data_IF_009871327458
#
_entry.id   IF_009871327458
#
_cell.length_a   1.000
_cell.length_b   1.000
_cell.length_c   1.000
_cell.angle_alpha   90.00
_cell.angle_beta   90.00
_cell.angle_gamma   90.00
#
_symmetry.space_group_name_H-M   'P 1'
#
loop_
_entity.id
_entity.type
_entity.pdbx_description
1 polymer ?
#
# COMPACT_ATOMS: atom_id res chain seq x y z
N UNK A 1 61.61 64.16 60.78
CA UNK A 1 60.33 63.13 61.64
C UNK A 1 59.69 62.76 60.76
N UNK A 2 58.96 61.74 61.27
CA UNK A 2 57.74 60.82 60.68
C UNK A 2 56.94 61.66 60.16
N UNK A 3 56.41 61.38 58.91
CA UNK A 3 55.18 60.91 58.34
C UNK A 3 55.04 59.79 57.15
N UNK A 4 54.53 58.77 56.59
CA UNK A 4 54.68 57.71 56.04
C UNK A 4 53.15 58.42 54.98
N UNK A 5 53.42 58.25 53.32
CA UNK A 5 51.97 57.95 53.34
C UNK A 5 51.89 56.07 52.14
N UNK A 6 51.34 55.70 52.17
CA UNK A 6 50.72 54.41 51.52
C UNK A 6 49.73 53.98 51.65
N UNK A 7 48.59 53.44 50.94
CA UNK A 7 48.42 52.85 49.16
C UNK A 7 47.67 53.21 48.58
N UNK A 8 47.71 53.27 46.89
CA UNK A 8 48.88 52.03 46.31
C UNK A 8 48.03 52.51 44.26
N UNK A 9 48.56 51.50 43.92
CA UNK A 9 48.39 51.30 42.38
C UNK A 9 47.85 49.98 42.07
N UNK A 10 46.40 49.92 41.46
CA UNK A 10 45.70 48.85 41.05
C UNK A 10 46.21 47.88 40.17
N UNK A 11 46.68 47.05 40.51
CA UNK A 11 47.42 46.00 39.10
C UNK A 11 46.19 45.28 38.22
N UNK A 12 45.76 45.02 37.17
CA UNK A 12 44.62 44.87 36.65
C UNK A 12 45.69 43.58 36.03
N UNK A 13 45.22 42.68 36.24
CA UNK A 13 45.57 40.76 35.63
C UNK A 13 44.32 40.85 34.66
N UNK A 14 44.93 40.47 33.13
CA UNK A 14 44.13 40.19 31.88
C UNK A 14 44.18 38.71 32.09
N UNK A 15 42.98 37.98 31.77
CA UNK A 15 43.18 36.48 31.65
C UNK A 15 43.70 36.12 30.48
N UNK A 16 44.46 35.06 29.99
CA UNK A 16 45.38 34.69 29.02
C UNK A 16 44.19 33.72 28.52
N UNK A 17 42.74 33.79 27.53
CA UNK A 17 42.29 32.64 26.86
C UNK A 17 43.10 31.96 25.86
N UNK A 18 43.50 30.11 26.98
CA UNK A 18 43.77 29.15 26.23
C UNK A 18 42.71 28.80 25.40
N UNK A 19 42.97 29.25 24.30
CA UNK A 19 41.92 28.36 23.25
C UNK A 19 42.28 27.14 22.95
N UNK A 20 41.53 26.15 23.54
CA UNK A 20 41.39 25.00 23.31
C UNK A 20 40.35 24.18 22.14
N UNK A 21 40.98 23.78 21.42
CA UNK A 21 40.33 22.84 20.20
C UNK A 21 39.44 22.28 20.77
N UNK A 22 37.91 22.07 21.26
CA UNK A 22 37.32 20.99 21.16
C UNK A 22 37.01 20.09 20.49
N UNK A 23 37.65 19.06 20.48
CA UNK A 23 37.50 17.75 19.37
C UNK A 23 36.09 17.35 19.32
N UNK A 24 35.52 17.63 18.47
CA UNK A 24 33.81 17.76 17.79
C UNK A 24 33.95 16.02 17.92
N UNK A 25 33.54 15.58 18.48
CA UNK A 25 33.11 14.20 18.36
C UNK A 25 31.54 14.40 17.60
N UNK A 26 31.55 14.21 16.15
CA UNK A 26 30.44 14.03 15.29
C UNK A 26 29.36 13.09 16.12
N UNK A 27 28.61 13.26 16.56
CA UNK A 27 27.66 12.20 17.13
C UNK A 27 27.00 11.60 16.61
N UNK A 28 27.04 10.43 15.90
CA UNK A 28 26.69 10.10 14.48
C UNK A 28 25.08 10.02 15.27
N UNK A 29 24.21 10.28 14.90
CA UNK A 29 22.84 10.33 14.80
C UNK A 29 22.20 8.70 14.16
N UNK A 30 22.35 7.93 14.60
CA UNK A 30 21.90 6.53 14.45
C UNK A 30 20.18 6.82 14.18
N UNK A 31 19.89 7.61 13.05
CA UNK A 31 18.42 7.27 13.53
C UNK A 31 17.67 5.87 13.05
N UNK A 32 17.63 5.62 14.37
CA UNK A 32 16.72 3.82 14.26
C UNK A 32 15.26 4.04 13.30
N UNK A 33 15.83 3.71 12.05
CA UNK A 33 14.11 3.36 11.63
C UNK A 33 13.31 2.76 12.35
N UNK A 34 12.22 3.87 12.79
CA UNK A 34 10.47 2.95 13.10
C UNK A 34 9.88 2.23 12.80
N UNK A 35 10.09 1.05 12.92
CA UNK A 35 8.99 0.56 12.18
C UNK A 35 8.04 0.79 11.28
N UNK A 36 7.56 0.99 10.23
CA UNK A 36 6.04 2.07 10.26
C UNK A 36 5.23 1.21 10.93
N UNK A 37 4.12 2.04 10.73
CA UNK A 37 3.18 1.81 11.37
C UNK A 37 2.02 0.82 10.37
N UNK A 38 1.68 -0.36 10.72
CA UNK A 38 1.10 -1.84 9.45
C UNK A 38 -0.41 -0.72 9.51
N UNK A 39 -0.64 -0.62 7.90
CA UNK A 39 -1.83 0.23 7.78
C UNK A 39 -3.02 -1.15 7.68
N UNK A 40 -4.27 -0.69 8.72
CA UNK A 40 -5.35 -1.43 8.46
C UNK A 40 -6.54 -0.77 6.53
N UNK A 41 -6.66 -1.16 5.98
CA UNK A 41 -6.92 -0.80 4.80
C UNK A 41 -8.31 -1.26 4.69
N UNK A 42 -9.79 -0.62 4.35
CA UNK A 42 -10.97 -1.21 4.43
C UNK A 42 -11.78 -0.75 3.09
N UNK A 43 -12.27 -1.21 2.18
CA UNK A 43 -12.94 -0.61 1.08
C UNK A 43 -14.48 -1.44 0.61
N UNK A 44 -15.49 -0.36 1.18
CA UNK A 44 -17.36 -0.93 1.25
C UNK A 44 -18.06 -0.04 0.26
N UNK A 45 -18.99 -0.33 -0.86
CA UNK A 45 -19.27 0.15 -1.38
C UNK A 45 -20.55 -0.70 -2.63
N UNK A 46 -21.51 -0.10 -3.33
CA UNK A 46 -22.78 -0.48 -4.73
C UNK A 46 -22.06 -0.28 -5.08
N UNK A 47 -21.61 -0.89 -6.99
CA UNK A 47 -21.16 -0.42 -7.97
C UNK A 47 -22.51 0.51 -9.19
N UNK A 48 -21.22 1.73 -9.37
CA UNK A 48 -21.44 2.58 -10.02
C UNK A 48 -21.43 2.76 -11.28
N UNK A 49 -21.87 3.65 -12.24
CA UNK A 49 -21.57 4.13 -13.57
C UNK A 49 -19.91 4.81 -13.47
N UNK A 50 -19.14 4.80 -14.07
CA UNK A 50 -17.78 5.55 -13.72
C UNK A 50 -17.90 6.91 -13.50
N UNK A 51 -17.38 7.71 -12.48
CA UNK A 51 -17.49 9.11 -11.86
C UNK A 51 -16.42 9.14 -11.06
N UNK A 52 -15.80 10.73 -11.03
CA UNK A 52 -15.10 10.93 -10.21
C UNK A 52 -15.25 10.92 -8.81
N UNK A 53 -16.29 10.16 -8.08
CA UNK A 53 -16.36 10.43 -6.91
C UNK A 53 -16.72 9.31 -6.27
N UNK A 54 -16.88 8.31 -6.99
CA UNK A 54 -17.23 6.93 -6.89
C UNK A 54 -16.31 5.73 -5.93
N UNK A 55 -16.33 5.87 -4.70
CA UNK A 55 -15.26 5.02 -4.39
C UNK A 55 -15.29 3.09 -4.67
N UNK A 56 -17.03 2.73 -5.65
CA UNK A 56 -16.90 1.37 -6.28
C UNK A 56 -17.66 1.69 -7.24
N UNK A 57 -16.87 1.18 -8.59
CA UNK A 57 -17.27 1.46 -9.80
C UNK A 57 -17.19 -0.10 -10.64
N UNK A 58 -18.26 0.49 -11.63
CA UNK A 58 -18.00 -0.71 -12.82
C UNK A 58 -17.84 -0.27 -13.98
N UNK A 59 -17.12 -1.26 -14.67
CA UNK A 59 -16.55 -0.96 -16.12
C UNK A 59 -17.53 -1.97 -17.19
N UNK A 60 -17.91 -3.13 -16.31
CA UNK A 60 -18.73 -4.24 -17.20
C UNK A 60 -20.10 -4.43 -16.76
N UNK A 61 -21.19 -3.95 -16.79
CA UNK A 61 -22.57 -4.08 -15.68
C UNK A 61 -22.92 -4.79 -16.47
N UNK A 62 -22.66 -5.83 -17.36
CA UNK A 62 -23.22 -7.33 -17.59
C UNK A 62 -22.53 -8.23 -16.78
N UNK A 63 -21.09 -8.17 -16.49
CA UNK A 63 -20.57 -9.27 -15.05
C UNK A 63 -20.75 -8.98 -13.76
N UNK A 64 -20.70 -7.52 -13.47
CA UNK A 64 -20.76 -6.32 -12.84
C UNK A 64 -21.27 -5.73 -12.84
N UNK A 65 -23.35 -5.74 -12.61
CA UNK A 65 -24.12 -5.02 -12.38
C UNK A 65 -23.95 -3.73 -11.50
N UNK A 66 -24.84 -2.52 -11.96
CA UNK A 66 -24.83 -1.46 -11.46
C UNK A 66 -25.82 -1.28 -10.02
N UNK A 67 -25.65 -1.48 -9.03
CA UNK A 67 -25.99 -1.93 -7.80
C UNK A 67 -25.36 -3.18 -6.96
N UNK A 68 -24.57 -3.59 -7.38
CA UNK A 68 -23.48 -5.10 -6.81
C UNK A 68 -22.68 -4.06 -6.09
N UNK A 69 -22.54 -5.18 -5.03
CA UNK A 69 -21.83 -4.71 -3.96
C UNK A 69 -20.47 -5.44 -4.04
N UNK A 70 -18.98 -4.77 -2.89
CA UNK A 70 -18.10 -5.04 -3.08
C UNK A 70 -17.79 -4.32 -1.70
N UNK A 71 -16.98 -5.40 -0.47
CA UNK A 71 -16.19 -5.27 0.83
C UNK A 71 -14.99 -5.67 0.48
N UNK A 72 -14.09 -5.25 1.29
CA UNK A 72 -12.53 -5.70 1.00
C UNK A 72 -11.78 -5.20 2.83
N UNK A 73 -11.11 -6.12 3.23
CA UNK A 73 -10.77 -6.20 3.98
C UNK A 73 -9.08 -6.32 4.07
N UNK A 74 -8.07 -5.68 4.34
CA UNK A 74 -6.55 -6.07 4.39
C UNK A 74 -5.78 -5.56 5.64
N UNK A 75 -6.05 -6.75 6.74
CA UNK A 75 -5.63 -6.47 7.99
C UNK A 75 -4.37 -7.01 8.69
N UNK A 76 -3.50 -6.34 8.92
CA UNK A 76 -1.64 -6.35 9.55
C UNK A 76 -2.20 -7.25 10.75
N UNK A 77 -1.50 -8.50 10.59
CA UNK A 77 -1.08 -9.07 11.52
C UNK A 77 0.14 -9.54 12.46
N UNK A 78 0.28 -9.52 13.97
CA UNK A 78 1.33 -9.42 14.40
C UNK A 78 2.83 -10.43 14.41
N UNK A 79 2.62 -11.15 13.65
CA UNK A 79 3.32 -12.35 13.25
C UNK A 79 3.76 -11.55 11.59
N UNK A 80 3.67 -10.30 11.30
CA UNK A 80 4.07 -9.70 10.12
C UNK A 80 3.36 -10.23 8.79
N UNK A 81 2.49 -10.86 8.50
CA UNK A 81 1.20 -11.32 7.73
C UNK A 81 0.45 -9.92 7.31
N UNK A 82 -0.14 -10.10 6.56
CA UNK A 82 -1.57 -9.77 6.16
C UNK A 82 -2.62 -10.41 5.65
N UNK A 83 -3.70 -10.37 6.44
CA UNK A 83 -5.11 -11.19 6.16
C UNK A 83 -5.70 -10.17 5.23
N UNK A 84 -5.92 -10.55 3.57
CA UNK A 84 -6.73 -9.76 2.62
C UNK A 84 -8.15 -10.73 2.78
N UNK A 85 -9.19 -10.01 2.73
CA UNK A 85 -10.48 -10.73 2.33
C UNK A 85 -11.23 -9.87 1.41
N UNK A 86 -12.18 -10.71 0.51
CA UNK A 86 -13.10 -10.15 -0.61
C UNK A 86 -14.31 -10.44 -0.39
N UNK A 87 -15.17 -9.90 -0.86
CA UNK A 87 -17.14 -10.35 -0.66
C UNK A 87 -17.38 -9.28 -1.86
N UNK A 88 -18.41 -10.16 -2.21
CA UNK A 88 -18.95 -9.81 -3.62
C UNK A 88 -20.52 -9.92 -3.51
N UNK A 89 -21.47 -9.16 -3.97
CA UNK A 89 -22.72 -9.36 -4.11
C UNK A 89 -23.43 -9.57 -5.39
N UNK A 90 -23.95 -9.62 -6.25
CA UNK A 90 -25.14 -9.66 -7.47
C UNK A 90 -24.20 -9.10 -8.50
N UNK A 91 -22.91 -9.68 -8.56
CA UNK A 91 -22.19 -10.27 -9.82
C UNK A 91 -23.30 -10.89 -10.73
N UNK A 92 -21.88 -11.50 -11.80
CA UNK A 92 -22.96 -12.96 -12.68
C UNK A 92 -23.11 -14.11 -11.65
N UNK A 93 -24.19 -14.58 -11.99
CA UNK A 93 -23.73 -16.00 -11.03
C UNK A 93 -22.85 -16.65 -11.42
N UNK A 94 -22.84 -18.24 -11.09
CA UNK A 94 -21.81 -19.11 -10.90
C UNK A 94 -21.19 -19.21 -11.51
N UNK A 95 -19.70 -18.50 -11.31
CA UNK A 95 -18.82 -18.19 -12.02
C UNK A 95 -17.39 -17.60 -11.19
N UNK A 96 -16.09 -18.10 -11.67
CA UNK A 96 -15.28 -16.82 -11.18
C UNK A 96 -14.82 -16.27 -11.48
N UNK A 97 -14.19 -15.13 -10.78
CA UNK A 97 -13.56 -14.16 -11.29
C UNK A 97 -11.68 -13.67 -10.62
N UNK A 98 -11.13 -13.52 -11.13
CA UNK A 98 -9.75 -12.89 -10.82
C UNK A 98 -9.86 -11.75 -10.53
N UNK A 99 -9.53 -11.87 -8.86
CA UNK A 99 -9.22 -10.39 -8.53
C UNK A 99 -8.33 -9.88 -7.38
N UNK A 100 -7.65 -8.79 -7.81
CA UNK A 100 -6.25 -8.47 -7.35
C UNK A 100 -6.22 -7.18 -6.55
N UNK A 101 -5.45 -6.48 -5.74
CA UNK A 101 -4.93 -5.51 -5.14
C UNK A 101 -4.08 -4.37 -6.23
N UNK A 102 -4.60 -3.66 -6.26
CA UNK A 102 -4.10 -2.46 -7.30
C UNK A 102 -3.53 -1.11 -6.97
N UNK A 103 -2.44 -0.06 -7.36
CA UNK A 103 -1.62 0.77 -6.88
C UNK A 103 -2.10 1.78 -6.74
N UNK A 104 -3.45 2.09 -7.44
CA UNK A 104 -3.83 3.78 -7.19
C UNK A 104 -5.70 3.09 -7.02
N UNK A 105 -6.45 4.50 -6.49
CA UNK A 105 -7.65 4.13 -6.17
C UNK A 105 -8.42 3.72 -7.81
N UNK A 106 -9.52 4.04 -7.36
CA UNK A 106 -10.79 3.58 -8.83
C UNK A 106 -10.74 5.07 -9.21
N UNK A 107 -10.86 4.73 -10.49
CA UNK A 107 -11.07 6.73 -11.23
C UNK A 107 -12.54 5.85 -12.64
N UNK A 108 -12.28 7.32 -13.47
CA UNK A 108 -13.67 7.34 -14.44
C UNK A 108 -13.36 5.88 -15.18
N UNK A 109 -11.93 5.94 -15.86
CA UNK A 109 -11.11 4.81 -16.78
C UNK A 109 -10.88 3.56 -16.16
N UNK A 110 -10.77 2.17 -16.75
CA UNK A 110 -10.49 0.59 -15.67
C UNK A 110 -8.83 0.80 -15.41
N UNK A 111 -7.99 1.41 -16.66
CA UNK A 111 -6.65 1.19 -16.11
C UNK A 111 -6.20 2.71 -15.31
N UNK A 112 -6.80 3.51 -14.01
CA UNK A 112 -6.85 4.59 -13.26
C UNK A 112 -5.98 3.65 -12.01
N UNK A 113 -6.89 2.66 -12.09
CA UNK A 113 -6.52 1.58 -10.77
C UNK A 113 -4.80 1.43 -10.92
N UNK A 114 -4.14 1.69 -11.58
CA UNK A 114 -2.16 1.53 -12.00
C UNK A 114 -2.57 0.06 -12.51
N UNK A 115 -1.18 -0.23 -11.69
CA UNK A 115 -0.60 -1.38 -12.07
C UNK A 115 -0.95 -2.53 -10.87
N UNK A 116 -1.05 -3.57 -11.05
CA UNK A 116 -1.02 -4.96 -9.79
C UNK A 116 0.03 -4.26 -8.41
N UNK A 117 -0.77 -4.09 -7.06
CA UNK A 117 0.30 -3.77 -5.88
C UNK A 117 0.89 -5.23 -5.97
N UNK A 118 2.52 -4.94 -5.88
CA UNK A 118 3.35 -5.91 -5.56
C UNK A 118 4.59 -5.63 -4.32
N UNK A 119 4.97 -6.49 -3.47
CA UNK A 119 5.56 -6.27 -1.95
C UNK A 119 6.96 -5.55 -2.71
N UNK A 120 7.55 -7.11 -3.63
CA UNK A 120 8.87 -6.82 -4.38
C UNK A 120 8.59 -6.16 -5.52
N UNK A 121 8.74 -5.56 -6.22
CA UNK A 121 8.42 -4.75 -8.04
C UNK A 121 9.55 -5.86 -8.40
N UNK A 122 8.23 -6.02 -9.54
CA UNK A 122 9.55 -6.20 -10.83
C UNK A 122 9.89 -5.44 -11.65
N UNK A 123 11.41 -4.87 -11.36
CA UNK A 123 12.42 -4.03 -11.79
C UNK A 123 11.72 -3.79 -13.77
N UNK A 124 11.61 -5.10 -14.46
CA UNK A 124 11.40 -4.45 -15.96
C UNK A 124 9.67 -4.53 -15.95
N UNK A 125 9.07 -4.26 -15.43
CA UNK A 125 7.27 -4.21 -15.14
C UNK A 125 7.10 -2.51 -15.13
N UNK A 126 6.27 -2.05 -16.48
CA UNK A 126 6.12 -0.91 -16.33
C UNK A 126 4.54 -0.58 -16.32
N UNK A 127 4.00 1.06 -16.69
CA UNK A 127 2.24 0.94 -16.81
C UNK A 127 1.95 0.52 -17.82
N UNK A 128 2.27 -0.10 -18.92
CA UNK A 128 2.28 -0.54 -20.52
C UNK A 128 2.27 -2.10 -20.26
N UNK A 129 3.67 -2.53 -19.92
CA UNK A 129 3.74 -4.08 -19.89
C UNK A 129 4.18 -4.59 -18.74
N UNK A 130 2.91 -4.71 -17.59
CA UNK A 130 3.04 -5.52 -16.13
C UNK A 130 3.69 -6.50 -16.14
N UNK A 131 3.93 -6.86 -14.54
CA UNK A 131 4.91 -8.01 -14.57
C UNK A 131 3.77 -9.57 -15.28
N UNK A 132 4.43 -10.52 -16.17
CA UNK A 132 3.97 -11.74 -16.06
C UNK A 132 5.10 -12.80 -15.90
N UNK A 133 6.21 -12.18 -14.80
CA UNK A 133 7.12 -13.02 -14.55
C UNK A 133 6.98 -13.85 -13.13
N UNK A 134 6.92 -14.82 -12.91
CA UNK A 134 5.94 -15.75 -11.86
C UNK A 134 6.92 -15.42 -10.58
N UNK A 135 8.30 -15.04 -10.33
CA UNK A 135 9.17 -14.58 -9.65
C UNK A 135 8.71 -13.17 -9.12
N UNK A 136 7.21 -12.95 -9.31
CA UNK A 136 7.41 -11.29 -8.57
C UNK A 136 5.44 -11.44 -8.71
N UNK A 137 4.88 -11.93 -9.87
CA UNK A 137 3.48 -11.81 -10.36
C UNK A 137 3.36 -13.33 -9.55
N UNK A 138 3.42 -13.51 -8.55
CA UNK A 138 2.52 -14.41 -7.55
C UNK A 138 1.98 -14.79 -5.89
N UNK A 139 1.28 -15.01 -5.26
CA UNK A 139 0.08 -14.75 -4.31
C UNK A 139 1.37 -14.80 -2.93
N UNK A 140 2.62 -14.93 -3.09
CA UNK A 140 3.44 -14.36 -2.13
C UNK A 140 3.81 -13.01 -1.94
N UNK A 141 3.42 -12.45 -2.82
CA UNK A 141 4.55 -11.19 -3.51
C UNK A 141 3.01 -10.32 -3.62
N UNK A 142 2.30 -10.33 -4.33
CA UNK A 142 0.86 -9.64 -4.68
C UNK A 142 -0.28 -10.29 -3.98
N UNK A 143 -1.43 -9.37 -3.75
CA UNK A 143 -2.47 -9.92 -3.11
C UNK A 143 -3.78 -10.40 -4.35
N UNK A 144 -3.94 -11.76 -4.31
CA UNK A 144 -4.51 -11.89 -5.17
C UNK A 144 -6.29 -12.78 -4.12
N UNK A 145 -7.07 -12.34 -4.91
CA UNK A 145 -8.36 -12.96 -3.82
C UNK A 145 -9.54 -13.16 -4.90
N UNK A 146 -9.07 -14.04 -6.21
CA UNK A 146 -10.01 -14.74 -6.59
C UNK A 146 -11.25 -15.07 -6.49
N UNK A 147 -12.36 -14.89 -6.51
CA UNK A 147 -13.74 -15.23 -6.21
C UNK A 147 -14.42 -15.85 -7.22
N UNK A 148 -15.67 -17.04 -6.62
CA UNK A 148 -16.07 -17.39 -7.11
C UNK A 148 -17.80 -17.28 -6.88
N UNK A 149 -18.55 -16.69 -7.51
CA UNK A 149 -20.39 -16.72 -7.05
C UNK A 149 -20.90 -17.93 -7.37
N UNK A 150 -21.87 -17.74 -6.27
CA UNK A 150 -22.93 -18.71 -5.89
C UNK A 150 -24.21 -18.43 -7.38
N UNK A 151 -25.72 -19.40 -7.19
CA UNK A 151 -26.35 -18.40 -7.92
C UNK A 151 -26.76 -17.38 -7.72
N UNK A 152 -26.68 -16.96 -6.26
CA UNK A 152 -27.16 -15.07 -6.15
C UNK A 152 -26.42 -14.54 -6.62
N UNK A 153 -25.28 -14.76 -7.07
CA UNK A 153 -23.54 -13.65 -7.63
C UNK A 153 -23.55 -13.32 -6.21
N UNK A 154 -23.59 -14.12 -5.22
CA UNK A 154 -22.45 -13.64 -3.71
C UNK A 154 -21.18 -14.51 -4.12
N UNK A 155 -20.47 -13.95 -3.47
CA UNK A 155 -19.18 -14.72 -3.09
C UNK A 155 -18.16 -14.66 -2.10
N UNK A 156 -17.44 -15.09 -1.36
CA UNK A 156 -16.38 -14.54 -0.45
C UNK A 156 -15.19 -15.40 -0.92
N UNK A 157 -13.63 -14.61 -0.57
CA UNK A 157 -12.24 -15.03 -0.95
C UNK A 157 -11.66 -14.45 -0.19
N UNK A 158 -10.79 -14.87 0.48
CA UNK A 158 -9.42 -14.63 1.46
C UNK A 158 -8.31 -15.17 1.09
N UNK A 159 -7.21 -14.12 1.52
CA UNK A 159 -5.54 -14.78 1.27
C UNK A 159 -4.96 -14.30 2.51
N UNK A 160 -4.08 -14.49 3.24
CA UNK A 160 -2.31 -14.32 3.75
C UNK A 160 -1.16 -13.98 2.81
N UNK A 161 -0.92 -13.23 3.10
CA UNK A 161 0.61 -12.49 2.71
C UNK A 161 1.50 -12.75 3.49
N UNK A 162 2.75 -12.77 2.99
CA UNK A 162 3.84 -12.62 4.00
C UNK A 162 4.69 -11.59 4.36
N UNK A 163 3.63 -10.24 4.43
CA UNK A 163 4.01 -9.27 4.44
C UNK A 163 3.40 -8.09 5.35
N UNK A 164 3.65 -7.02 6.03
CA UNK A 164 2.65 -6.06 6.30
C UNK A 164 2.75 -5.09 5.41
N UNK A 165 1.73 -4.16 5.06
CA UNK A 165 1.72 -3.07 4.63
C UNK A 165 1.40 -1.48 5.21
N UNK A 166 2.79 -0.83 4.76
CA UNK A 166 3.39 0.21 5.67
C UNK A 166 2.84 1.74 5.21
N UNK A 167 4.33 2.40 4.03
CA UNK A 167 3.83 3.52 3.26
C UNK A 167 3.19 3.03 2.16
N UNK A 168 3.80 2.10 1.44
CA UNK A 168 3.06 1.29 0.14
C UNK A 168 2.44 0.50 0.72
N UNK A 169 0.90 0.90 0.01
CA UNK A 169 -0.17 0.42 0.28
C UNK A 169 -1.17 0.28 -0.77
N UNK A 170 -1.86 -0.99 -1.40
CA UNK A 170 -2.74 -0.85 -2.42
C UNK A 170 -3.83 0.02 -2.31
N UNK A 171 -4.66 0.71 -3.87
CA UNK A 171 -5.31 2.02 -3.39
C UNK A 171 -6.48 1.35 -3.80
N UNK A 172 -6.63 -0.04 -4.26
CA UNK A 172 -8.20 -0.22 -4.71
C UNK A 172 -7.73 -1.96 -4.87
N UNK A 173 -8.80 -2.69 -4.88
CA UNK A 173 -9.49 -3.85 -5.13
C UNK A 173 -9.74 -4.36 -6.37
N UNK A 174 -9.48 -4.50 -7.30
CA UNK A 174 -9.89 -4.59 -8.61
C UNK A 174 -10.49 -6.37 -9.60
N UNK A 175 -12.01 -6.28 -9.86
CA UNK A 175 -11.95 -7.43 -10.37
C UNK A 175 -12.02 -7.92 -11.87
N UNK A 176 -11.62 -8.70 -12.20
CA UNK A 176 -11.71 -8.83 -13.76
C UNK A 176 -12.30 -10.16 -14.23
N UNK A 177 -12.47 -9.98 -15.65
CA UNK A 177 -13.35 -11.04 -16.53
C UNK A 177 -12.60 -12.52 -16.45
N UNK A 178 -11.26 -12.77 -16.15
CA UNK A 178 -11.02 -14.13 -16.08
C UNK A 178 -11.38 -14.85 -14.66
N UNK A 179 -11.61 -16.04 -15.11
CA UNK A 179 -12.48 -17.03 -13.76
C UNK A 179 -11.63 -17.21 -13.01
N UNK A 180 -10.25 -17.30 -13.24
CA UNK A 180 -9.00 -17.34 -12.35
C UNK A 180 -7.92 -16.34 -12.52
N UNK A 181 -6.74 -16.00 -12.19
CA UNK A 181 -5.99 -16.09 -12.19
C UNK A 181 -4.43 -16.29 -12.54
N UNK A 182 -4.51 -16.61 -13.67
CA UNK A 182 -3.17 -17.74 -14.77
C UNK A 182 -1.93 -17.42 -13.68
N UNK A 183 -1.39 -18.65 -13.53
CA UNK A 183 -0.01 -18.75 -12.53
C UNK A 183 0.88 -19.99 -13.86
N UNK A 184 1.76 -19.12 -14.13
CA UNK A 184 3.30 -19.89 -15.17
C UNK A 184 3.84 -18.50 -16.36
N UNK A 185 4.91 -18.96 -16.35
CA UNK A 185 6.08 -17.93 -17.15
C UNK A 185 5.23 -17.46 -18.13
N UNK A 186 5.57 -16.17 -18.72
CA UNK A 186 5.17 -15.05 -19.68
C UNK A 186 3.32 -14.75 -19.14
N UNK A 187 2.84 -15.72 -18.13
CA UNK A 187 1.34 -15.33 -18.20
C UNK A 187 1.28 -15.04 -16.70
N UNK A 188 1.79 -15.22 -15.46
CA UNK A 188 1.71 -15.17 -14.58
C UNK A 188 0.73 -13.49 -13.93
N UNK A 189 -0.27 -13.60 -13.35
CA UNK A 189 -0.94 -12.54 -12.70
C UNK A 189 -1.88 -11.82 -14.07
N UNK A 190 -1.72 -12.62 -15.15
CA UNK A 190 -2.54 -12.68 -16.14
C UNK A 190 -4.33 -12.64 -15.70
N UNK A 191 -4.93 -11.78 -15.84
CA UNK A 191 -6.58 -12.39 -15.55
C UNK A 191 -7.49 -11.12 -16.42
N UNK A 192 -7.54 -10.65 -17.56
CA UNK A 192 -8.17 -10.44 -18.49
C UNK A 192 -8.43 -8.76 -18.54
N UNK A 193 -9.48 -8.59 -18.88
CA UNK A 193 -10.02 -6.76 -18.95
C UNK A 193 -10.63 -6.32 -17.39
N UNK A 194 -10.10 -5.39 -16.89
CA UNK A 194 -11.05 -5.14 -15.47
C UNK A 194 -12.69 -4.74 -15.66
N UNK A 195 -12.86 -5.12 -14.89
CA UNK A 195 -14.46 -5.16 -14.60
C UNK A 195 -15.36 -4.29 -13.99
N UNK A 196 -14.61 -4.29 -12.61
CA UNK A 196 -15.29 -3.44 -11.44
C UNK A 196 -13.45 -3.22 -10.57
N UNK A 197 -13.94 -2.33 -9.86
CA UNK A 197 -13.03 -1.41 -8.75
C UNK A 197 -13.76 -0.92 -7.28
N UNK A 198 -13.22 -1.66 -6.43
CA UNK A 198 -13.72 -0.73 -5.14
C UNK A 198 -12.35 -0.32 -4.56
N UNK A 199 -12.25 0.62 -4.12
CA UNK A 199 -11.17 1.78 -3.59
C UNK A 199 -11.25 1.46 -1.99
N UNK A 200 -9.96 1.94 -2.02
CA UNK A 200 -9.30 1.19 -0.21
C UNK A 200 -8.78 2.65 0.24
N UNK A 201 -9.26 2.54 1.65
CA UNK A 201 -8.68 3.49 2.46
C UNK A 201 -8.31 3.01 3.94
N UNK A 202 -7.26 3.98 4.49
CA UNK A 202 -6.82 3.04 5.92
C UNK A 202 -8.39 3.32 6.56
N UNK A 203 -8.34 3.24 7.66
CA UNK A 203 -9.28 2.66 8.69
C UNK A 203 -9.15 2.88 10.21
#
# INVERSE_FOLDING_TARGET
MRRLLIVGTVMAIAPVGCAYHGISIARASTSFDSPESPLFLFGSGTLTPPNPVSKAITYNPDLAPIGAAMTARLIPSTDGSTRAELTVFGLLPNRGYAAHAHTQTCGVTADAAGRRFQNHLDPAATSRAPSSNPRYANPNNEIWLDVRTDDAGAGTSSTTVPFILTDRAPGSIVVHEATRTLTGPGHAGTAGARIACLTLAER
#
